data_IF_895108155206
#
_entry.id   IF_895108155206
#
_cell.length_a   1.000
_cell.length_b   1.000
_cell.length_c   1.000
_cell.angle_alpha   90.00
_cell.angle_beta   90.00
_cell.angle_gamma   90.00
#
_symmetry.space_group_name_H-M   'P 1'
#
loop_
_entity.id
_entity.type
_entity.pdbx_description
1 polymer ?
#
# COMPACT_ATOMS: atom_id res chain seq x y z
N UNK A 1 -2.83 43.38 10.63
CA UNK A 1 -2.29 42.53 9.57
C UNK A 1 -3.20 42.54 8.24
N UNK A 2 -3.05 42.83 7.37
CA UNK A 2 -3.30 42.78 6.21
C UNK A 2 -3.84 41.34 6.10
N UNK A 3 -5.16 41.31 5.21
CA UNK A 3 -5.72 39.97 4.55
C UNK A 3 -5.11 39.41 4.07
N UNK A 4 -3.91 39.86 3.13
CA UNK A 4 -3.41 38.59 2.63
C UNK A 4 -2.39 38.03 3.18
N UNK A 5 -2.16 38.72 4.20
CA UNK A 5 -0.95 38.19 5.07
C UNK A 5 -1.72 37.38 6.13
N UNK A 6 -3.11 37.43 6.63
CA UNK A 6 -4.06 36.23 7.46
C UNK A 6 -4.10 35.04 6.52
N UNK A 7 -4.34 35.47 5.14
CA UNK A 7 -4.91 34.38 4.37
C UNK A 7 -3.48 33.01 4.30
N UNK A 8 -2.49 33.86 4.22
CA UNK A 8 -0.94 33.37 3.87
C UNK A 8 -0.68 32.67 5.27
N UNK A 9 -1.11 33.33 6.37
CA UNK A 9 -1.06 32.29 7.77
C UNK A 9 -2.10 31.57 7.77
N UNK A 10 -3.21 30.90 7.32
CA UNK A 10 -4.12 30.17 7.03
C UNK A 10 -3.87 29.20 6.17
N UNK A 11 -3.16 29.17 5.56
CA UNK A 11 -2.36 28.40 4.40
C UNK A 11 -1.48 28.01 4.92
N UNK A 12 -0.46 28.58 5.61
CA UNK A 12 0.53 27.91 5.95
C UNK A 12 0.41 26.94 6.98
N UNK A 13 -0.71 26.74 7.66
CA UNK A 13 -1.03 26.42 8.77
C UNK A 13 -1.74 25.26 8.58
N UNK A 14 -2.52 25.16 7.28
CA UNK A 14 -3.73 24.15 6.77
C UNK A 14 -2.37 23.41 5.96
N UNK A 15 -1.53 23.79 5.11
CA UNK A 15 -0.37 22.78 4.68
C UNK A 15 0.10 22.10 5.75
N UNK A 16 1.02 22.65 6.86
CA UNK A 16 1.44 21.97 8.36
C UNK A 16 0.41 20.86 8.32
N UNK A 17 -0.57 20.84 8.41
CA UNK A 17 -1.46 19.84 8.87
C UNK A 17 -1.27 18.72 8.14
N UNK A 18 -1.68 19.47 6.85
CA UNK A 18 -1.74 18.10 5.92
C UNK A 18 -0.36 17.11 6.04
N UNK A 19 0.66 18.05 5.79
CA UNK A 19 2.13 17.36 5.61
C UNK A 19 2.47 16.17 6.88
N UNK A 20 2.02 16.80 8.20
CA UNK A 20 1.97 16.11 9.49
C UNK A 20 1.16 14.91 9.32
N UNK A 21 -0.04 14.91 8.70
CA UNK A 21 -0.64 13.86 8.70
C UNK A 21 -0.78 12.90 7.66
N UNK A 22 0.20 13.14 6.39
CA UNK A 22 0.47 12.04 5.37
C UNK A 22 2.21 11.79 5.76
N UNK A 23 2.84 12.25 6.42
CA UNK A 23 4.13 11.66 7.38
C UNK A 23 3.70 10.77 8.00
N UNK A 24 2.78 11.15 8.94
CA UNK A 24 2.27 10.03 10.27
C UNK A 24 1.77 9.01 9.47
N UNK A 25 1.36 8.85 8.18
CA UNK A 25 0.77 7.68 7.87
C UNK A 25 1.94 6.80 6.70
N UNK A 26 2.91 7.32 6.28
CA UNK A 26 3.71 7.14 5.39
C UNK A 26 5.40 7.00 6.22
N UNK A 27 5.61 7.21 7.34
CA UNK A 27 6.52 6.80 8.46
C UNK A 27 5.99 6.17 10.14
N UNK A 28 4.67 5.83 10.34
CA UNK A 28 4.11 5.69 11.53
C UNK A 28 5.38 5.62 12.43
N UNK A 29 6.95 4.48 12.41
CA UNK A 29 7.08 4.59 13.14
C UNK A 29 8.18 5.50 13.67
N UNK A 30 8.35 6.56 13.23
CA UNK A 30 9.17 7.45 13.47
C UNK A 30 8.30 8.60 13.74
N UNK A 31 9.18 9.72 14.77
CA UNK A 31 8.62 10.96 15.29
C UNK A 31 8.65 12.07 14.24
N UNK A 32 7.50 13.35 14.50
CA UNK A 32 7.67 14.10 13.33
C UNK A 32 8.29 15.10 13.28
N UNK A 33 9.49 15.56 12.20
CA UNK A 33 10.12 16.83 12.45
C UNK A 33 9.45 17.74 13.07
N UNK A 34 10.67 18.48 14.01
CA UNK A 34 9.92 20.16 14.85
C UNK A 34 10.03 20.69 13.93
N UNK A 35 10.51 20.99 12.69
CA UNK A 35 10.09 21.74 11.89
C UNK A 35 9.50 21.66 10.56
N UNK A 36 8.78 23.20 10.15
CA UNK A 36 8.52 23.29 8.77
C UNK A 36 9.56 22.43 8.10
N UNK A 37 10.25 23.24 7.65
CA UNK A 37 11.46 22.82 6.78
C UNK A 37 11.52 21.45 7.14
N UNK A 38 11.89 20.76 7.92
CA UNK A 38 12.19 18.81 8.04
C UNK A 38 10.75 18.59 7.29
N UNK A 39 9.44 19.07 7.97
CA UNK A 39 8.09 18.67 7.03
C UNK A 39 8.42 18.40 5.73
N UNK A 40 8.91 19.37 4.90
CA UNK A 40 8.85 19.38 3.57
C UNK A 40 10.15 18.43 3.57
N UNK A 41 11.48 18.54 4.09
CA UNK A 41 12.37 17.67 3.66
C UNK A 41 11.77 16.25 3.58
N UNK A 42 11.13 15.95 4.64
CA UNK A 42 10.37 14.21 4.66
C UNK A 42 9.34 14.06 3.43
N UNK A 43 8.90 15.40 3.22
CA UNK A 43 8.12 14.76 1.46
C UNK A 43 9.07 14.94 0.63
N UNK A 44 10.03 15.39 0.49
CA UNK A 44 10.76 14.98 -0.94
C UNK A 44 11.24 13.41 -0.74
N UNK A 45 11.07 12.64 0.04
CA UNK A 45 11.35 11.24 0.03
C UNK A 45 10.21 10.76 -0.12
N UNK A 46 9.14 10.87 -0.19
CA UNK A 46 7.53 10.66 -0.48
C UNK A 46 7.25 9.67 -1.64
N UNK A 47 7.95 10.39 -2.75
CA UNK A 47 7.86 9.36 -3.64
C UNK A 47 8.41 8.02 -3.91
N UNK A 48 9.48 7.86 -3.43
CA UNK A 48 10.32 6.47 -3.26
C UNK A 48 9.71 5.92 -1.75
N UNK A 49 9.61 6.54 -0.93
CA UNK A 49 8.60 5.72 -0.33
C UNK A 49 7.59 5.06 -0.17
N UNK A 50 6.53 5.84 -0.87
CA UNK A 50 5.22 5.59 -1.46
C UNK A 50 5.43 4.49 -2.37
N UNK A 51 6.11 4.36 -3.48
CA UNK A 51 6.74 2.82 -3.89
C UNK A 51 7.40 1.81 -3.06
N UNK A 52 8.14 2.09 -1.74
CA UNK A 52 8.06 1.15 -1.01
C UNK A 52 6.38 0.06 -0.62
N UNK A 53 6.04 1.43 0.38
CA UNK A 53 4.80 1.06 0.88
C UNK A 53 3.90 0.25 0.05
N UNK A 54 3.56 0.51 -1.26
CA UNK A 54 2.81 -0.04 -2.64
C UNK A 54 3.11 -1.50 -3.07
N UNK A 55 4.16 -1.34 -2.43
CA UNK A 55 5.55 -2.93 -3.05
C UNK A 55 5.19 -3.76 -1.96
N UNK A 56 5.08 -3.31 -0.50
CA UNK A 56 4.32 -3.74 0.75
C UNK A 56 3.51 -4.18 0.81
N UNK A 57 2.70 -3.37 0.46
CA UNK A 57 1.29 -3.70 0.64
C UNK A 57 0.61 -4.57 -0.56
N UNK A 58 1.14 -5.00 -1.87
CA UNK A 58 1.10 -5.99 -2.52
C UNK A 58 1.59 -7.61 -2.28
N UNK A 59 2.30 -7.60 -1.57
CA UNK A 59 3.52 -8.29 -1.22
C UNK A 59 2.53 -8.88 -0.06
N UNK A 60 2.03 -8.32 0.96
CA UNK A 60 1.59 -8.70 1.76
C UNK A 60 -0.02 -9.31 1.84
N UNK A 61 -0.67 -8.53 0.94
CA UNK A 61 -1.81 -9.12 -0.28
C UNK A 61 -1.92 -10.36 -0.58
N UNK A 62 -0.97 -10.40 -1.52
CA UNK A 62 -0.32 -11.80 -2.54
C UNK A 62 -0.09 -12.73 -1.16
N UNK A 63 0.50 -12.68 0.17
CA UNK A 63 0.79 -13.35 0.96
C UNK A 63 0.13 -14.22 1.82
N UNK A 64 -0.90 -13.45 1.95
CA UNK A 64 -1.99 -13.81 2.58
C UNK A 64 -3.12 -14.67 2.12
N UNK A 65 -3.31 -14.39 0.60
CA UNK A 65 -3.88 -15.33 -0.44
C UNK A 65 -3.69 -16.49 -1.01
N UNK A 66 -2.43 -16.50 -1.06
CA UNK A 66 -1.06 -17.73 -1.67
C UNK A 66 -1.72 -18.67 -0.18
N UNK A 67 -1.45 -18.26 1.07
CA UNK A 67 -1.44 -18.80 2.14
C UNK A 67 -2.72 -19.70 2.57
N UNK A 68 -3.80 -18.88 1.91
CA UNK A 68 -5.70 -19.33 2.77
C UNK A 68 -5.97 -20.32 1.28
N UNK A 69 -4.77 -20.05 0.18
CA UNK A 69 -5.10 -21.19 -0.70
C UNK A 69 -4.52 -22.59 -0.30
N UNK A 70 -3.17 -22.29 0.18
CA UNK A 70 -2.52 -23.85 0.40
C UNK A 70 -3.01 -23.89 2.06
N UNK A 71 -4.20 -23.46 2.54
CA UNK A 71 -4.69 -24.00 3.56
C UNK A 71 -5.40 -25.19 2.93
N UNK A 72 -5.87 -24.63 1.81
CA UNK A 72 -7.17 -25.78 0.99
C UNK A 72 -6.37 -26.97 -0.11
N UNK A 73 -5.18 -26.67 -0.06
CA UNK A 73 -4.07 -27.27 -1.43
C UNK A 73 -3.17 -27.12 -1.01
N UNK A 74 -2.70 -27.96 0.42
CA UNK A 74 -1.24 -27.81 0.71
C UNK A 74 -0.17 -28.14 -0.26
N UNK A 75 -0.15 -28.69 -1.28
CA UNK A 75 0.70 -29.14 -2.49
C UNK A 75 1.38 -27.61 -3.31
N UNK A 76 -0.10 -26.71 -3.44
CA UNK A 76 -0.27 -25.09 -3.88
C UNK A 76 1.85 -24.98 -3.52
N UNK A 77 2.50 -24.72 -4.97
CA UNK A 77 3.97 -23.72 -4.82
C UNK A 77 3.30 -22.56 -5.35
N UNK A 78 3.36 -21.60 -4.28
CA UNK A 78 3.02 -20.15 -5.14
C UNK A 78 4.13 -19.27 -6.31
N UNK A 79 5.21 -20.06 -5.84
CA UNK A 79 6.71 -19.62 -7.40
C UNK A 79 6.32 -20.10 -8.33
N UNK A 80 5.74 -21.72 -8.47
CA UNK A 80 5.46 -22.49 -9.62
C UNK A 80 4.39 -21.87 -10.32
N UNK A 81 3.43 -21.59 -9.23
CA UNK A 81 1.85 -20.66 -10.13
C UNK A 81 2.62 -19.22 -10.91
N UNK A 82 3.14 -18.91 -10.35
CA UNK A 82 3.73 -17.23 -11.35
C UNK A 82 4.44 -17.43 -12.48
N UNK A 83 5.53 -18.54 -12.17
CA UNK A 83 6.69 -18.73 -13.12
C UNK A 83 6.42 -19.29 -13.85
N UNK A 84 5.34 -20.54 -13.85
CA UNK A 84 4.73 -21.89 -14.88
C UNK A 84 3.61 -21.47 -15.69
N UNK A 85 3.40 -21.43 -16.72
CA UNK A 85 2.01 -21.65 -17.82
C UNK A 85 1.38 -22.72 -16.97
N UNK A 86 -0.15 -22.53 -18.22
CA UNK A 86 -1.51 -23.31 -17.39
C UNK A 86 -0.40 -24.91 -17.49
N UNK A 87 -1.37 -25.75 -16.90
CA UNK A 87 -1.25 -27.11 -16.94
C UNK A 87 -1.39 -27.34 -18.29
N UNK A 88 -0.46 -28.89 -18.64
CA UNK A 88 -0.82 -29.49 -19.79
C UNK A 88 -2.25 -29.94 -20.24
N UNK A 89 -3.45 -29.50 -21.26
CA UNK A 89 -4.86 -29.65 -21.26
C UNK A 89 -5.40 -28.20 -20.99
N UNK A 90 -4.41 -27.58 -20.75
CA UNK A 90 -5.10 -26.21 -20.10
C UNK A 90 -4.69 -25.03 -20.97
N UNK A 91 -4.09 -25.17 -21.62
CA UNK A 91 -3.34 -23.64 -22.01
C UNK A 91 -4.32 -22.78 -22.95
N UNK A 92 -5.26 -22.96 -22.45
CA UNK A 92 -5.93 -21.68 -23.19
C UNK A 92 -6.74 -20.69 -21.98
N UNK A 93 -6.55 -21.53 -21.16
CA UNK A 93 -6.93 -20.46 -19.51
C UNK A 93 -5.74 -19.40 -19.19
N UNK A 94 -5.95 -18.60 -19.07
CA UNK A 94 -5.25 -17.12 -18.24
C UNK A 94 -5.71 -16.88 -17.10
N UNK A 95 -4.77 -16.10 -16.57
CA UNK A 95 -5.30 -15.48 -14.88
C UNK A 95 -6.48 -14.80 -15.36
N UNK A 96 -6.54 -13.72 -16.07
CA UNK A 96 -7.64 -12.42 -16.19
C UNK A 96 -8.50 -12.98 -16.84
N UNK A 97 -9.00 -14.79 -17.09
CA UNK A 97 -10.16 -15.39 -16.89
C UNK A 97 -10.90 -15.52 -16.02
N UNK A 98 -10.73 -15.33 -14.66
CA UNK A 98 -10.94 -15.36 -13.01
C UNK A 98 -11.02 -14.15 -12.86
N UNK A 99 -10.52 -13.02 -13.18
CA UNK A 99 -10.43 -11.75 -12.28
C UNK A 99 -11.63 -11.51 -11.38
N UNK A 100 -12.85 -11.47 -12.25
CA UNK A 100 -14.17 -11.22 -11.25
C UNK A 100 -14.39 -12.41 -10.94
N UNK A 101 -14.04 -13.87 -10.77
CA UNK A 101 -14.39 -14.86 -9.93
C UNK A 101 -13.48 -14.92 -8.37
N UNK A 102 -12.87 -13.83 -8.60
CA UNK A 102 -11.73 -13.73 -7.09
C UNK A 102 -11.95 -12.29 -6.44
N UNK A 103 -12.70 -11.38 -7.26
CA UNK A 103 -12.33 -9.37 -7.08
C UNK A 103 -13.20 -10.01 -5.66
N UNK A 104 -14.20 -10.11 -5.17
CA UNK A 104 -14.45 -10.15 -3.94
C UNK A 104 -13.80 -10.62 -3.38
N UNK A 105 -13.53 -11.94 -2.94
CA UNK A 105 -12.11 -12.13 -2.43
C UNK A 105 -11.19 -11.66 -1.95
N UNK A 106 -10.51 -11.07 -2.86
CA UNK A 106 -9.35 -10.46 -3.27
C UNK A 106 -9.52 -8.42 -2.12
N UNK A 107 -10.42 -8.36 -2.25
CA UNK A 107 -11.32 -7.29 -1.51
C UNK A 107 -11.28 -7.18 0.12
N UNK A 108 -11.68 -8.81 0.69
CA UNK A 108 -11.74 -9.26 1.82
C UNK A 108 -10.15 -9.49 2.20
N UNK A 109 -9.51 -9.66 1.23
CA UNK A 109 -7.96 -9.77 2.02
C UNK A 109 -7.30 -8.37 1.75
N UNK A 110 -7.78 -7.41 1.10
CA UNK A 110 -7.02 -6.13 0.77
C UNK A 110 -7.67 -5.39 2.45
N UNK A 111 -8.72 -5.79 2.40
CA UNK A 111 -9.42 -5.00 4.11
C UNK A 111 -8.30 -5.62 5.43
N UNK A 112 -7.96 -6.73 5.19
CA UNK A 112 -7.47 -7.01 6.30
C UNK A 112 -5.95 -6.44 5.99
N UNK A 113 -5.24 -6.30 5.44
CA UNK A 113 -4.27 -5.79 5.08
C UNK A 113 -4.43 -4.55 5.67
N UNK A 114 -5.30 -3.28 5.30
CA UNK A 114 -5.71 -1.85 6.14
C UNK A 114 -6.02 -2.01 6.69
N UNK A 115 -6.00 -3.04 7.51
CA UNK A 115 -6.69 -3.07 9.21
C UNK A 115 -5.56 -3.48 9.93
N UNK A 116 -4.75 -4.40 9.43
CA UNK A 116 -3.63 -5.24 10.02
C UNK A 116 -1.90 -4.54 9.81
N UNK A 117 -1.92 -4.04 8.77
CA UNK A 117 -0.26 -4.02 8.27
C UNK A 117 -0.71 -1.83 8.83
N UNK A 118 0.88 -2.52 9.07
CA UNK A 118 1.79 -0.82 9.25
C UNK A 118 3.28 -1.42 8.77
N UNK A 119 3.43 -0.06 8.09
CA UNK A 119 4.51 0.18 7.59
C UNK A 119 5.76 0.83 8.41
N UNK A 120 6.73 0.07 8.83
CA UNK A 120 8.13 0.51 9.18
C UNK A 120 9.11 0.88 8.45
#
# INVERSE_FOLDING_TARGET
MSDQLKQLVKLHKAAEQAMKGLIVRMWPGEPLPGSYFGLVRRLVDACPRLEVIKRSVCIEGARRAFARAKVHCAKLDAVKLVKEGPPEGKEHRCPEMYYESVLKGSRLVAEECARDVTFE
#
